data_IF_128134180287
#
_entry.id   IF_128134180287
#
_cell.length_a   1.000
_cell.length_b   1.000
_cell.length_c   1.000
_cell.angle_alpha   90.00
_cell.angle_beta   90.00
_cell.angle_gamma   90.00
#
_symmetry.space_group_name_H-M   'P 1'
#
loop_
_entity.id
_entity.type
_entity.pdbx_description
1 polymer ?
#
# COMPACT_ATOMS: atom_id res chain seq x y z
N UNK A 1 10.13 -28.32 -33.26
CA UNK A 1 8.85 -28.22 -32.50
C UNK A 1 8.38 -27.54 -31.61
N UNK A 2 8.23 -26.20 -31.42
CA UNK A 2 8.10 -25.35 -30.06
C UNK A 2 6.89 -25.58 -29.53
N UNK A 3 6.73 -26.55 -28.44
CA UNK A 3 5.40 -26.72 -27.60
C UNK A 3 4.77 -25.76 -27.15
N UNK A 4 4.01 -25.13 -27.61
CA UNK A 4 3.24 -24.17 -26.83
C UNK A 4 2.57 -24.66 -25.51
N UNK A 5 2.69 -23.57 -24.56
CA UNK A 5 2.60 -23.50 -23.37
C UNK A 5 1.22 -23.28 -23.05
N UNK A 6 0.19 -22.44 -23.96
CA UNK A 6 -0.78 -22.25 -24.19
C UNK A 6 -1.68 -23.14 -24.45
N UNK A 7 -2.66 -23.66 -24.25
CA UNK A 7 -3.88 -24.20 -24.69
C UNK A 7 -4.62 -24.01 -25.14
N UNK A 8 -5.32 -24.64 -26.12
CA UNK A 8 -6.84 -23.91 -26.61
C UNK A 8 -7.89 -24.11 -25.56
N UNK A 9 -8.96 -23.15 -25.87
CA UNK A 9 -10.33 -23.52 -25.20
C UNK A 9 -10.72 -25.26 -25.91
N UNK A 10 -10.53 -25.66 -27.06
CA UNK A 10 -11.08 -26.47 -27.97
C UNK A 10 -10.72 -27.47 -26.51
N UNK A 11 -8.99 -27.79 -26.88
CA UNK A 11 -8.34 -28.60 -25.83
C UNK A 11 -8.19 -28.91 -24.84
N UNK A 12 -8.78 -27.39 -23.68
CA UNK A 12 -9.40 -28.34 -22.37
C UNK A 12 -10.91 -28.28 -22.25
N UNK A 13 -11.79 -28.54 -23.64
CA UNK A 13 -13.08 -28.66 -23.68
C UNK A 13 -13.38 -30.00 -24.10
N UNK A 14 -12.26 -30.86 -24.62
CA UNK A 14 -12.06 -32.39 -24.64
C UNK A 14 -11.62 -33.18 -23.48
N UNK A 15 -10.19 -32.14 -23.07
CA UNK A 15 -10.36 -32.38 -21.62
C UNK A 15 -11.58 -32.82 -20.30
N UNK A 16 -12.70 -31.62 -20.06
CA UNK A 16 -13.69 -31.44 -19.84
C UNK A 16 -14.25 -32.92 -19.83
N UNK A 17 -14.56 -32.81 -21.34
CA UNK A 17 -15.14 -33.88 -21.55
C UNK A 17 -14.60 -35.41 -21.11
N UNK A 18 -13.58 -35.89 -21.83
CA UNK A 18 -12.54 -37.13 -21.15
C UNK A 18 -13.02 -37.31 -19.28
N UNK A 19 -12.96 -36.12 -18.82
CA UNK A 19 -13.22 -36.38 -17.33
C UNK A 19 -14.47 -36.75 -16.76
N UNK A 20 -15.39 -36.13 -17.61
CA UNK A 20 -16.99 -36.33 -17.28
C UNK A 20 -17.14 -38.10 -18.04
N UNK A 21 -16.51 -38.57 -18.69
CA UNK A 21 -16.47 -40.03 -19.16
C UNK A 21 -16.20 -40.72 -18.26
N UNK A 22 -15.53 -39.83 -17.20
CA UNK A 22 -14.35 -41.05 -16.12
C UNK A 22 -14.60 -40.27 -14.99
N UNK A 23 -15.72 -39.69 -14.79
CA UNK A 23 -16.62 -39.59 -13.37
C UNK A 23 -15.64 -38.89 -12.53
N UNK A 24 -14.92 -38.07 -13.21
CA UNK A 24 -13.47 -37.47 -12.85
C UNK A 24 -14.06 -35.84 -12.97
N UNK A 25 -13.08 -34.80 -11.90
CA UNK A 25 -13.67 -33.33 -12.18
C UNK A 25 -12.28 -32.57 -12.51
N UNK A 26 -12.58 -31.63 -13.27
CA UNK A 26 -12.16 -30.43 -13.77
C UNK A 26 -12.10 -29.50 -12.73
N UNK A 27 -11.16 -28.52 -12.17
CA UNK A 27 -10.75 -27.27 -11.30
C UNK A 27 -10.54 -26.68 -12.43
N UNK A 28 -10.93 -24.92 -11.89
CA UNK A 28 -10.48 -23.85 -12.63
C UNK A 28 -10.23 -22.66 -11.71
N UNK A 29 -9.80 -22.59 -11.91
CA UNK A 29 -8.76 -20.95 -11.28
C UNK A 29 -8.32 -19.67 -12.18
N UNK A 30 -8.08 -18.43 -12.32
CA UNK A 30 -8.34 -17.70 -12.43
C UNK A 30 -7.59 -16.17 -12.24
N UNK A 31 -6.34 -15.73 -12.67
CA UNK A 31 -5.93 -14.76 -12.39
C UNK A 31 -4.59 -13.84 -13.29
N UNK A 32 -4.03 -13.39 -12.85
CA UNK A 32 -2.78 -12.23 -13.60
C UNK A 32 -1.64 -13.23 -13.47
N UNK A 33 -0.95 -14.16 -12.29
CA UNK A 33 0.42 -14.78 -12.25
C UNK A 33 1.43 -14.41 -12.73
N UNK A 34 1.27 -12.59 -12.46
CA UNK A 34 2.44 -12.30 -13.10
C UNK A 34 3.63 -12.31 -12.71
N UNK A 35 3.96 -12.59 -11.18
CA UNK A 35 5.16 -13.11 -10.93
C UNK A 35 5.02 -14.03 -9.78
N UNK A 36 5.44 -15.49 -10.52
CA UNK A 36 5.33 -16.64 -9.37
C UNK A 36 5.81 -16.36 -7.82
N UNK A 37 5.68 -16.53 -6.83
CA UNK A 37 5.78 -16.89 -5.49
C UNK A 37 5.23 -17.96 -4.75
N UNK A 38 5.47 -18.42 -3.30
CA UNK A 38 5.52 -19.68 -2.92
C UNK A 38 3.67 -19.68 -2.27
N UNK A 39 3.29 -18.26 -2.15
CA UNK A 39 1.88 -18.12 -1.94
C UNK A 39 1.04 -18.85 -3.11
N UNK A 40 1.07 -18.37 -4.70
CA UNK A 40 0.67 -18.98 -5.71
C UNK A 40 0.90 -20.65 -5.98
N UNK A 41 2.16 -21.29 -5.86
CA UNK A 41 2.07 -22.82 -5.47
C UNK A 41 1.88 -23.05 -4.31
N UNK A 42 1.11 -22.64 -3.47
CA UNK A 42 0.49 -23.61 -2.26
C UNK A 42 -0.43 -23.31 -2.70
N UNK A 43 -1.21 -22.20 -3.26
CA UNK A 43 -2.61 -22.07 -3.70
C UNK A 43 -3.30 -22.89 -4.81
N UNK A 44 -2.17 -22.95 -5.86
CA UNK A 44 -2.26 -23.86 -6.75
C UNK A 44 -2.11 -25.91 -6.61
N UNK A 45 -1.20 -26.02 -5.56
CA UNK A 45 -1.34 -27.14 -4.88
C UNK A 45 -2.65 -27.71 -4.28
N UNK A 46 -3.23 -26.87 -3.78
CA UNK A 46 -4.79 -26.76 -2.91
C UNK A 46 -5.58 -27.06 -4.14
N UNK A 47 -5.56 -25.97 -5.19
CA UNK A 47 -6.61 -26.10 -5.76
C UNK A 47 -6.70 -27.49 -6.88
N UNK A 48 -5.62 -28.03 -7.02
CA UNK A 48 -5.68 -29.17 -7.74
C UNK A 48 -6.03 -30.74 -6.69
N UNK A 49 -5.90 -30.21 -5.51
CA UNK A 49 -6.60 -31.54 -4.34
C UNK A 49 -8.19 -31.94 -4.60
N UNK A 50 -9.19 -30.60 -5.41
CA UNK A 50 -10.33 -30.06 -5.53
C UNK A 50 -10.93 -31.40 -6.57
N UNK A 51 -9.77 -32.07 -7.03
CA UNK A 51 -10.13 -32.23 -8.56
C UNK A 51 -9.26 -33.11 -9.10
N UNK A 52 -9.91 -33.69 -10.49
CA UNK A 52 -8.44 -34.53 -11.24
C UNK A 52 -7.74 -33.84 -11.95
N UNK A 53 -8.07 -32.57 -12.30
CA UNK A 53 -6.82 -31.80 -13.45
C UNK A 53 -7.20 -30.12 -12.81
N UNK A 54 -6.43 -29.89 -13.12
CA UNK A 54 -6.31 -28.23 -12.70
C UNK A 54 -5.78 -27.21 -14.11
N UNK A 55 -6.98 -26.68 -14.20
CA UNK A 55 -6.92 -25.42 -15.42
C UNK A 55 -6.40 -24.26 -14.77
N UNK A 56 -5.47 -23.30 -15.30
CA UNK A 56 -5.25 -22.06 -14.57
C UNK A 56 -5.35 -21.14 -16.54
N UNK A 57 -6.67 -20.37 -16.03
CA UNK A 57 -6.69 -19.09 -16.85
C UNK A 57 -5.96 -17.79 -16.65
N UNK A 58 -5.61 -17.29 -17.20
CA UNK A 58 -4.42 -16.00 -17.18
C UNK A 58 -4.72 -14.94 -18.06
N UNK A 59 -5.09 -14.05 -17.78
CA UNK A 59 -5.37 -12.57 -18.22
C UNK A 59 -3.90 -12.33 -19.25
N UNK A 60 -4.02 -12.18 -20.48
CA UNK A 60 -3.24 -11.52 -21.83
C UNK A 60 -2.94 -10.31 -21.32
N UNK A 61 -1.21 -10.17 -21.72
CA UNK A 61 -0.76 -8.76 -21.56
C UNK A 61 -1.70 -7.69 -21.54
N UNK A 62 -2.78 -7.39 -22.47
CA UNK A 62 -3.29 -6.16 -22.80
C UNK A 62 -4.67 -5.71 -21.46
N UNK A 63 -4.89 -6.85 -21.46
CA UNK A 63 -5.77 -7.06 -20.46
C UNK A 63 -5.03 -6.90 -18.79
N UNK A 64 -3.80 -7.51 -18.17
CA UNK A 64 -3.18 -7.05 -17.34
C UNK A 64 -2.82 -5.45 -17.40
N UNK A 65 -2.21 -4.79 -18.33
CA UNK A 65 -2.27 -3.32 -18.50
C UNK A 65 -3.28 -2.66 -17.61
N UNK A 66 -4.43 -3.12 -18.47
CA UNK A 66 -5.55 -2.25 -17.97
C UNK A 66 -6.56 -2.08 -16.50
N UNK A 67 -5.69 -3.92 -16.18
CA UNK A 67 -6.18 -4.08 -14.96
C UNK A 67 -5.01 -3.67 -13.66
N UNK A 68 -3.90 -3.25 -13.78
CA UNK A 68 -2.76 -2.95 -13.02
C UNK A 68 -1.38 -1.84 -13.14
N UNK A 69 -1.99 -1.22 -14.32
CA UNK A 69 -1.70 -0.16 -15.17
C UNK A 69 -0.36 -0.47 -15.56
N UNK A 70 0.54 0.99 -16.18
CA UNK A 70 1.89 0.74 -17.09
C UNK A 70 2.51 -0.02 -16.42
N UNK A 71 3.44 -0.50 -17.15
CA UNK A 71 4.82 -1.48 -16.37
C UNK A 71 3.93 -2.91 -16.22
N UNK A 72 2.87 -3.32 -16.50
CA UNK A 72 2.68 -4.87 -16.15
C UNK A 72 1.91 -4.96 -17.63
N UNK A 73 2.37 -6.44 -17.41
CA UNK A 73 2.60 -7.41 -16.66
C UNK A 73 4.54 -7.28 -16.89
N UNK A 74 4.91 -8.25 -15.72
CA UNK A 74 6.26 -8.16 -15.79
C UNK A 74 7.00 -9.14 -16.54
N UNK A 75 5.96 -10.16 -16.65
CA UNK A 75 6.36 -11.15 -17.78
C UNK A 75 5.26 -11.37 -18.41
N UNK A 76 5.55 -11.85 -20.17
CA UNK A 76 4.62 -12.00 -20.99
C UNK A 76 3.63 -12.65 -20.64
N UNK A 77 2.39 -12.96 -21.56
CA UNK A 77 1.17 -14.20 -21.31
C UNK A 77 2.09 -15.42 -21.43
N UNK A 78 3.09 -15.52 -22.16
CA UNK A 78 3.80 -16.77 -22.67
C UNK A 78 4.93 -17.53 -21.74
N UNK A 79 5.59 -16.67 -21.36
CA UNK A 79 6.59 -17.02 -20.04
C UNK A 79 5.66 -17.02 -18.71
N UNK A 80 4.27 -16.35 -18.51
CA UNK A 80 3.83 -16.50 -17.61
C UNK A 80 2.68 -18.34 -17.67
N UNK A 81 2.54 -18.46 -18.51
CA UNK A 81 2.03 -19.82 -19.00
C UNK A 81 3.13 -20.45 -18.73
N UNK A 82 4.32 -20.68 -19.20
CA UNK A 82 5.43 -21.83 -18.88
C UNK A 82 5.84 -21.96 -17.92
N UNK A 83 6.12 -20.77 -17.17
CA UNK A 83 6.12 -20.89 -15.51
C UNK A 83 4.91 -21.64 -14.72
N UNK A 84 3.51 -21.42 -15.20
CA UNK A 84 2.46 -22.26 -14.53
C UNK A 84 2.49 -23.83 -15.06
N UNK A 85 2.89 -24.04 -16.03
CA UNK A 85 2.91 -25.60 -17.06
C UNK A 85 4.13 -26.47 -16.29
N UNK A 86 5.00 -25.51 -15.56
CA UNK A 86 6.09 -25.91 -15.27
C UNK A 86 6.11 -27.11 -13.68
N UNK A 87 4.46 -26.28 -13.02
CA UNK A 87 4.40 -26.73 -11.87
C UNK A 87 3.55 -28.45 -12.09
N UNK A 88 3.76 -28.84 -11.10
CA UNK A 88 3.29 -30.29 -10.97
C UNK A 88 1.91 -30.49 -10.99
N UNK A 89 1.33 -29.32 -10.34
CA UNK A 89 -0.23 -29.40 -10.02
C UNK A 89 -0.90 -28.77 -10.99
N UNK A 90 -0.39 -28.34 -12.03
CA UNK A 90 -1.14 -27.60 -13.72
C UNK A 90 -0.92 -28.03 -14.50
N UNK A 91 -2.34 -28.97 -15.25
CA UNK A 91 -2.20 -29.47 -16.06
C UNK A 91 -2.62 -28.73 -17.47
N UNK A 92 -3.00 -27.59 -17.43
CA UNK A 92 -3.28 -26.73 -18.73
C UNK A 92 -3.13 -25.42 -18.27
N UNK A 93 -2.73 -24.32 -19.09
CA UNK A 93 -2.72 -23.08 -19.04
C UNK A 93 -3.66 -22.62 -20.43
N UNK A 94 -4.32 -21.39 -19.83
CA UNK A 94 -5.69 -20.89 -20.95
C UNK A 94 -5.20 -19.28 -21.19
N UNK A 95 -5.41 -18.47 -21.76
CA UNK A 95 -5.24 -17.09 -22.10
C UNK A 95 -6.23 -16.69 -22.51
N UNK A 96 -6.95 -15.25 -22.05
CA UNK A 96 -8.01 -14.96 -22.15
C UNK A 96 -7.67 -13.40 -22.69
N UNK A 97 -8.32 -12.50 -22.96
CA UNK A 97 -7.76 -11.75 -22.98
C UNK A 97 -8.99 -10.44 -23.13
N UNK A 98 -10.05 -10.98 -22.28
CA UNK A 98 -11.17 -9.88 -21.66
C UNK A 98 -11.08 -9.55 -20.03
N UNK A 99 -11.10 -8.79 -19.54
CA UNK A 99 -11.40 -8.30 -18.46
C UNK A 99 -11.49 -9.12 -17.39
N UNK A 100 -12.73 -9.94 -17.92
CA UNK A 100 -13.60 -10.23 -16.94
C UNK A 100 -13.18 -12.25 -17.39
N UNK A 101 -13.21 -12.97 -16.23
CA UNK A 101 -13.08 -14.62 -16.70
C UNK A 101 -14.60 -15.24 -17.61
N UNK A 102 -16.23 -14.77 -17.30
CA UNK A 102 -16.67 -15.03 -17.82
C UNK A 102 -16.70 -15.79 -19.45
N UNK A 103 -16.18 -15.33 -20.60
CA UNK A 103 -15.74 -16.03 -21.37
C UNK A 103 -15.72 -17.23 -21.25
N UNK A 104 -14.42 -17.45 -20.68
CA UNK A 104 -13.51 -18.38 -20.51
C UNK A 104 -14.39 -19.85 -19.78
N UNK A 105 -14.90 -19.10 -18.59
CA UNK A 105 -15.30 -20.08 -17.47
C UNK A 105 -16.88 -20.54 -17.86
N UNK A 106 -17.50 -20.10 -19.05
CA UNK A 106 -18.86 -20.28 -19.73
C UNK A 106 -18.07 -21.34 -21.10
N UNK A 107 -17.00 -21.10 -21.66
CA UNK A 107 -16.18 -21.96 -22.64
C UNK A 107 -16.15 -23.70 -21.68
N UNK A 108 -15.56 -23.26 -20.64
CA UNK A 108 -14.74 -24.33 -20.09
C UNK A 108 -15.63 -25.52 -19.34
N UNK A 109 -16.89 -24.59 -18.95
CA UNK A 109 -17.80 -25.16 -17.83
C UNK A 109 -17.45 -25.94 -16.76
N UNK A 110 -16.32 -25.43 -15.83
CA UNK A 110 -15.65 -26.15 -15.12
C UNK A 110 -16.27 -27.02 -13.94
N UNK A 111 -16.40 -28.41 -13.30
CA UNK A 111 -17.05 -28.70 -12.43
C UNK A 111 -17.12 -28.06 -11.14
N UNK A 112 -15.56 -27.29 -10.21
CA UNK A 112 -15.09 -26.49 -9.67
C UNK A 112 -14.31 -25.40 -9.89
N UNK A 113 -14.68 -24.18 -9.51
CA UNK A 113 -14.23 -23.36 -9.71
C UNK A 113 -13.23 -22.91 -8.26
N UNK A 114 -12.17 -21.96 -8.53
CA UNK A 114 -11.38 -21.74 -7.27
C UNK A 114 -11.41 -20.39 -7.48
N UNK A 115 -11.32 -19.36 -6.06
CA UNK A 115 -10.21 -18.30 -6.11
C UNK A 115 -9.70 -18.24 -5.16
N UNK A 116 -8.44 -17.51 -4.59
CA UNK A 116 -7.96 -17.56 -3.50
C UNK A 116 -7.90 -16.04 -2.86
N UNK A 117 -7.78 -15.83 -2.06
CA UNK A 117 -7.56 -14.26 -1.01
C UNK A 117 -8.64 -13.94 -0.37
N UNK A 118 -8.80 -12.78 -0.17
CA UNK A 118 -9.79 -11.73 0.58
C UNK A 118 -11.57 -12.41 -0.14
N UNK A 119 -11.73 -12.95 -1.23
CA UNK A 119 -12.75 -13.14 -1.77
C UNK A 119 -13.51 -13.66 -0.51
N UNK A 120 -14.77 -13.61 -0.95
CA UNK A 120 -16.20 -14.49 0.14
C UNK A 120 -16.42 -14.87 -1.30
N UNK A 121 -18.10 -15.45 -0.98
CA UNK A 121 -18.83 -16.51 -2.01
C UNK A 121 -19.65 -14.90 -2.36
N UNK A 122 -19.31 -14.48 -1.58
CA UNK A 122 -20.71 -12.90 -1.76
C UNK A 122 -19.44 -11.89 -2.50
N UNK A 123 -18.41 -11.74 -2.69
CA UNK A 123 -17.33 -10.88 -2.62
C UNK A 123 -16.73 -11.29 -4.63
N UNK A 124 -17.65 -12.32 -5.11
CA UNK A 124 -17.27 -12.68 -6.33
C UNK A 124 -18.25 -11.69 -7.22
N UNK A 125 -17.27 -11.41 -8.77
CA UNK A 125 -18.25 -10.44 -9.41
C UNK A 125 -19.60 -10.67 -9.86
N UNK A 126 -20.65 -10.41 -9.37
CA UNK A 126 -21.74 -10.56 -9.75
C UNK A 126 -22.10 -11.35 -11.33
N UNK A 127 -21.63 -11.25 -12.12
CA UNK A 127 -21.82 -11.55 -13.68
C UNK A 127 -20.94 -13.16 -13.69
N UNK A 128 -19.57 -13.12 -13.05
CA UNK A 128 -19.12 -14.26 -12.71
C UNK A 128 -19.73 -15.37 -11.83
N UNK A 129 -20.14 -14.95 -10.80
CA UNK A 129 -21.01 -15.98 -9.76
C UNK A 129 -22.50 -16.27 -10.26
N UNK A 130 -22.95 -15.16 -10.85
CA UNK A 130 -24.14 -15.46 -11.96
C UNK A 130 -24.08 -17.01 -12.43
N UNK A 131 -22.94 -16.58 -13.64
CA UNK A 131 -22.93 -17.39 -14.55
C UNK A 131 -22.69 -18.91 -14.06
N UNK A 132 -21.37 -19.16 -12.67
CA UNK A 132 -21.13 -20.27 -12.00
C UNK A 132 -22.40 -21.16 -11.54
N UNK A 133 -23.35 -20.31 -10.82
CA UNK A 133 -24.91 -20.84 -10.75
C UNK A 133 -25.46 -21.29 -11.17
N UNK A 134 -25.44 -20.56 -12.54
CA UNK A 134 -26.14 -20.85 -13.78
C UNK A 134 -25.71 -22.49 -14.44
N UNK A 135 -24.40 -22.28 -14.53
CA UNK A 135 -23.46 -23.59 -15.04
C UNK A 135 -23.51 -25.11 -14.20
N UNK A 136 -24.19 -24.69 -12.53
CA UNK A 136 -24.22 -25.43 -11.43
C UNK A 136 -22.64 -25.96 -10.95
N UNK A 137 -21.31 -25.39 -11.16
CA UNK A 137 -20.27 -24.85 -10.96
C UNK A 137 -19.89 -25.34 -9.18
N UNK A 138 -19.55 -25.35 -8.75
CA UNK A 138 -19.21 -25.58 -7.43
C UNK A 138 -18.12 -24.71 -7.09
N UNK A 139 -18.13 -23.24 -5.67
CA UNK A 139 -17.63 -22.51 -5.64
C UNK A 139 -16.70 -22.44 -5.06
N UNK A 140 -15.12 -22.85 -4.48
CA UNK A 140 -14.37 -23.14 -3.63
C UNK A 140 -12.83 -21.89 -3.33
N UNK A 141 -13.31 -20.86 -2.05
CA UNK A 141 -12.18 -20.38 -1.78
C UNK A 141 -11.57 -20.47 -0.94
N UNK A 142 -10.18 -20.70 -1.45
CA UNK A 142 -8.82 -21.04 -0.70
C UNK A 142 -8.25 -20.13 -0.51
N UNK A 143 -7.76 -20.04 0.82
CA UNK A 143 -6.91 -19.18 2.09
C UNK A 143 -5.57 -18.78 1.57
N UNK A 144 -5.49 -17.41 1.50
CA UNK A 144 -3.98 -16.89 0.89
C UNK A 144 -2.77 -17.48 2.02
N UNK A 145 -1.66 -17.16 1.53
CA UNK A 145 -0.60 -17.28 2.78
C UNK A 145 -0.29 -15.94 3.43
N UNK A 146 -0.97 -15.58 4.43
CA UNK A 146 -0.56 -14.17 4.97
C UNK A 146 1.12 -13.71 4.52
N UNK A 147 0.96 -12.30 4.39
CA UNK A 147 2.51 -12.06 3.82
C UNK A 147 3.07 -12.06 2.65
N UNK A 148 2.42 -12.70 1.32
CA UNK A 148 2.92 -13.33 0.28
C UNK A 148 2.10 -12.75 -0.62
N UNK A 149 2.61 -11.62 -1.66
CA UNK A 149 1.80 -11.10 -2.83
C UNK A 149 2.94 -10.58 -3.67
N UNK A 150 2.23 -10.59 -4.85
CA UNK A 150 3.03 -10.45 -5.93
C UNK A 150 3.63 -8.77 -6.13
N UNK A 151 2.50 -8.14 -5.28
CA UNK A 151 3.43 -6.45 -5.13
C UNK A 151 4.45 -7.03 -4.09
N UNK A 152 4.44 -7.26 -3.01
CA UNK A 152 5.47 -7.27 -1.58
C UNK A 152 6.63 -8.18 -2.33
N UNK A 153 6.50 -8.89 -3.20
CA UNK A 153 7.81 -9.99 -3.81
C UNK A 153 8.24 -8.79 -4.86
N UNK A 154 7.81 -8.20 -5.25
CA UNK A 154 8.43 -6.90 -6.57
C UNK A 154 8.34 -6.09 -5.48
N UNK A 155 8.40 -5.47 -4.68
CA UNK A 155 8.68 -4.55 -3.27
C UNK A 155 10.14 -4.92 -3.00
N UNK A 156 10.56 -6.27 -2.77
CA UNK A 156 10.93 -6.78 -2.06
C UNK A 156 12.82 -7.16 -3.06
N UNK A 157 11.91 -7.17 -3.96
CA UNK A 157 13.26 -7.67 -5.49
C UNK A 157 14.22 -6.06 -6.22
N UNK A 158 13.17 -4.93 -5.78
CA UNK A 158 13.70 -3.78 -6.67
C UNK A 158 13.65 -3.89 -7.83
N UNK A 159 13.44 -2.85 -8.49
CA UNK A 159 13.46 -2.87 -9.98
C UNK A 159 14.63 -3.26 -10.71
N UNK A 160 15.75 -3.80 -10.15
CA UNK A 160 16.99 -4.62 -10.57
C UNK A 160 17.73 -2.93 -10.73
N UNK A 161 17.75 -1.90 -10.19
CA UNK A 161 18.78 -0.78 -10.47
C UNK A 161 18.89 -1.05 -8.52
N UNK A 162 20.08 -0.79 -8.38
CA UNK A 162 20.66 -0.43 -6.89
C UNK A 162 19.65 0.41 -6.02
N UNK A 163 18.69 0.29 -5.42
CA UNK A 163 17.74 0.94 -4.81
C UNK A 163 18.60 1.83 -4.29
N UNK A 164 18.15 2.74 -5.19
CA UNK A 164 18.03 4.36 -4.74
C UNK A 164 18.01 5.03 -3.64
N UNK A 165 18.11 6.20 -3.05
CA UNK A 165 18.36 6.42 -1.29
C UNK A 165 16.42 6.13 -1.39
N UNK A 166 16.01 5.77 0.06
CA UNK A 166 14.76 5.81 0.66
C UNK A 166 14.19 7.18 0.46
N UNK A 167 12.67 7.35 -0.06
CA UNK A 167 12.57 8.86 -0.59
C UNK A 167 11.66 9.11 0.47
N UNK A 168 11.61 10.54 1.10
CA UNK A 168 10.78 11.31 1.98
C UNK A 168 9.79 12.03 1.28
N UNK A 169 8.26 12.07 1.64
CA UNK A 169 7.62 13.48 1.63
C UNK A 169 7.44 14.11 2.96
N UNK A 170 7.34 15.21 3.10
CA UNK A 170 7.25 16.09 4.29
C UNK A 170 6.18 16.91 3.82
N UNK A 171 4.99 16.52 4.90
CA UNK A 171 3.86 17.38 5.26
C UNK A 171 3.72 18.27 6.08
N UNK A 172 3.08 19.34 5.99
CA UNK A 172 2.85 20.30 6.96
C UNK A 172 2.61 22.05 6.36
N UNK A 173 1.64 22.60 7.39
CA UNK A 173 0.69 24.07 7.49
C UNK A 173 1.61 25.33 7.82
N UNK A 174 2.54 24.60 8.75
CA UNK A 174 2.94 26.10 9.68
C UNK A 174 4.45 26.36 9.51
N UNK A 175 4.92 26.82 9.95
CA UNK A 175 6.36 27.73 10.39
C UNK A 175 7.68 26.91 9.48
N UNK A 176 7.45 25.53 9.67
CA UNK A 176 8.40 24.78 9.00
C UNK A 176 9.72 24.38 9.75
N UNK A 177 9.91 24.59 11.14
CA UNK A 177 11.17 24.27 11.88
C UNK A 177 11.45 22.80 12.10
N UNK A 178 10.45 21.67 12.37
CA UNK A 178 10.73 20.18 12.09
C UNK A 178 10.95 20.25 10.69
N UNK A 179 10.20 20.71 9.82
CA UNK A 179 10.49 20.41 8.55
C UNK A 179 12.16 21.14 8.38
N UNK A 180 13.05 21.95 8.62
CA UNK A 180 14.19 22.28 8.91
C UNK A 180 15.12 21.07 9.56
N UNK A 181 14.60 20.80 10.79
CA UNK A 181 15.55 19.94 11.24
C UNK A 181 15.61 18.21 10.38
N UNK A 182 14.78 18.26 10.01
CA UNK A 182 14.55 17.10 9.01
C UNK A 182 15.30 17.40 7.66
N UNK A 183 15.08 18.33 6.95
CA UNK A 183 15.91 18.09 5.86
C UNK A 183 17.47 18.27 5.97
N UNK A 184 18.05 19.37 7.69
CA UNK A 184 19.33 19.56 7.71
C UNK A 184 19.79 18.14 8.31
N UNK A 185 19.16 17.23 8.74
CA UNK A 185 19.48 15.80 9.25
C UNK A 185 19.63 15.23 7.75
N UNK A 186 18.91 15.13 6.67
CA UNK A 186 18.84 14.53 5.09
C UNK A 186 20.14 15.08 4.72
N UNK A 187 19.79 16.13 4.89
CA UNK A 187 21.73 16.89 4.10
C UNK A 187 22.99 16.43 4.66
N UNK A 188 23.25 16.08 6.04
CA UNK A 188 23.65 15.34 6.66
C UNK A 188 24.01 14.05 6.49
N UNK A 189 23.20 13.60 5.74
CA UNK A 189 23.46 11.88 5.42
C UNK A 189 22.97 10.96 6.43
N UNK A 190 22.17 11.94 7.19
CA UNK A 190 21.50 11.09 8.76
C UNK A 190 20.16 10.19 8.19
N UNK A 191 19.57 10.64 8.04
CA UNK A 191 18.28 10.19 7.46
C UNK A 191 18.64 9.05 6.79
N UNK A 192 19.36 8.09 6.22
CA UNK A 192 19.58 7.42 5.13
C UNK A 192 18.21 6.88 4.39
N UNK A 193 17.91 8.60 3.93
CA UNK A 193 17.36 8.66 2.47
C UNK A 193 16.92 9.90 2.61
N UNK A 194 16.82 10.34 1.03
CA UNK A 194 16.30 11.51 0.83
C UNK A 194 14.72 12.13 0.61
N UNK A 195 14.86 13.62 0.86
CA UNK A 195 13.43 14.23 1.51
C UNK A 195 13.19 14.26 -0.50
N UNK A 196 12.21 14.32 -0.55
CA UNK A 196 12.23 14.32 -2.45
C UNK A 196 11.17 15.33 -2.80
N UNK A 197 10.40 15.63 -1.55
CA UNK A 197 9.28 16.86 -1.62
C UNK A 197 9.10 17.46 -0.46
N UNK A 198 8.54 18.96 -0.28
CA UNK A 198 7.74 18.84 0.63
C UNK A 198 6.28 19.40 0.34
N UNK A 199 5.43 19.45 0.92
CA UNK A 199 3.77 19.32 0.67
C UNK A 199 3.29 20.49 1.31
N UNK A 200 2.52 21.54 0.81
CA UNK A 200 1.69 22.08 2.08
C UNK A 200 0.53 22.28 1.15
N UNK A 201 -0.78 22.37 2.79
CA UNK A 201 -2.06 22.81 1.61
C UNK A 201 -2.33 24.35 2.34
N UNK A 202 -1.38 25.69 2.60
CA UNK A 202 -1.00 26.41 2.46
C UNK A 202 0.00 27.36 1.41
N UNK A 203 -0.51 28.12 1.08
CA UNK A 203 0.59 28.72 -0.33
C UNK A 203 1.89 29.19 -0.08
N UNK A 204 1.46 30.54 1.08
CA UNK A 204 2.86 31.20 1.99
C UNK A 204 3.50 30.52 3.17
N UNK A 205 3.49 29.45 3.08
CA UNK A 205 4.05 28.81 4.16
C UNK A 205 5.44 28.66 4.37
N UNK A 206 5.51 28.65 5.89
CA UNK A 206 6.80 28.90 6.43
C UNK A 206 7.61 27.29 6.07
N UNK A 207 6.80 26.15 5.62
CA UNK A 207 7.60 25.10 5.37
C UNK A 207 8.24 25.06 4.05
N UNK A 208 7.32 25.60 3.00
CA UNK A 208 7.75 25.62 1.58
C UNK A 208 9.01 26.65 1.24
N UNK A 209 9.28 28.04 2.08
CA UNK A 209 10.12 28.40 2.17
C UNK A 209 11.48 27.93 2.72
N UNK A 210 11.21 26.83 4.08
CA UNK A 210 12.56 26.37 4.46
C UNK A 210 12.55 24.76 3.53
N UNK A 211 11.83 25.03 2.69
CA UNK A 211 12.47 23.67 1.39
C UNK A 211 13.06 24.09 0.72
N UNK A 212 12.48 24.92 -0.37
CA UNK A 212 13.14 26.51 -1.27
C UNK A 212 15.06 26.60 -0.35
N UNK A 213 15.28 27.02 0.71
CA UNK A 213 16.39 27.49 1.28
C UNK A 213 17.46 26.11 1.11
N UNK A 214 16.48 24.69 0.63
CA UNK A 214 17.45 23.82 1.02
C UNK A 214 17.66 23.04 -0.56
N UNK A 215 16.91 23.62 -1.29
CA UNK A 215 16.52 23.23 -2.64
C UNK A 215 15.69 21.90 -3.28
N UNK A 216 14.94 21.59 -2.17
CA UNK A 216 13.59 21.22 -2.20
C UNK A 216 12.76 20.92 -2.36
N UNK A 217 12.16 20.29 -3.39
CA UNK A 217 10.82 20.61 -4.58
C UNK A 217 9.71 20.60 -3.54
N UNK A 218 8.82 21.34 -3.75
CA UNK A 218 7.81 22.06 -3.15
C UNK A 218 6.54 21.97 -3.89
N UNK A 219 5.39 21.08 -3.50
CA UNK A 219 3.71 21.04 -4.25
C UNK A 219 3.09 22.20 -2.97
N UNK A 220 2.25 22.54 -3.69
CA UNK A 220 0.85 23.48 -2.93
C UNK A 220 0.08 22.63 -3.37
N UNK A 221 -0.74 21.89 -2.56
CA UNK A 221 -2.03 21.19 -2.44
C UNK A 221 -3.08 22.38 -2.13
N UNK A 222 -4.02 21.82 -2.81
CA UNK A 222 -5.47 22.57 -2.41
C UNK A 222 -6.28 21.42 -1.62
N UNK A 223 -6.40 21.90 -0.49
CA UNK A 223 -7.01 21.32 -0.09
C UNK A 223 -8.79 21.30 -0.04
N UNK A 224 -9.27 21.94 -0.62
CA UNK A 224 -10.55 22.44 -1.06
C UNK A 224 -11.51 22.97 0.09
N UNK A 225 -13.30 22.74 0.34
CA UNK A 225 -13.51 23.64 0.92
C UNK A 225 -14.86 23.25 1.96
N UNK A 226 -14.65 22.06 1.06
CA UNK A 226 -16.07 20.79 1.60
C UNK A 226 -16.14 20.64 3.70
N UNK A 227 -15.07 20.91 4.28
CA UNK A 227 -14.42 20.76 5.36
C UNK A 227 -13.69 21.27 6.06
N UNK A 228 -13.67 22.20 7.29
CA UNK A 228 -12.39 22.71 7.68
C UNK A 228 -11.41 21.42 8.66
N UNK A 229 -10.80 21.52 8.10
CA UNK A 229 -9.60 20.54 8.48
C UNK A 229 -9.51 18.99 7.92
N UNK A 230 -10.39 18.80 6.68
CA UNK A 230 -10.14 17.46 6.13
C UNK A 230 -9.67 18.36 4.74
N UNK A 231 -9.05 17.23 3.92
CA UNK A 231 -8.78 17.08 2.51
C UNK A 231 -10.14 16.78 1.61
N UNK A 232 -10.12 17.47 0.99
CA UNK A 232 -11.49 17.23 -0.46
C UNK A 232 -10.95 14.85 -0.76
N UNK A 233 -11.83 14.75 -1.37
CA UNK A 233 -11.36 13.72 -2.01
C UNK A 233 -10.31 13.42 -3.35
N UNK A 234 -10.45 14.80 -3.55
CA UNK A 234 -9.50 15.52 -4.98
C UNK A 234 -8.20 15.52 -4.87
N UNK A 235 -8.30 16.43 -3.21
CA UNK A 235 -7.13 16.85 -3.19
C UNK A 235 -6.09 15.39 -2.32
N UNK A 236 -6.80 14.50 -1.85
CA UNK A 236 -6.68 12.92 -1.38
C UNK A 236 -6.18 12.25 -2.48
N UNK A 237 -6.49 12.34 -3.51
CA UNK A 237 -6.28 11.37 -4.96
C UNK A 237 -4.97 12.32 -5.17
N UNK A 238 -5.19 13.62 -5.94
CA UNK A 238 -3.87 14.30 -5.91
C UNK A 238 -2.64 14.31 -4.99
N UNK A 239 -2.85 14.22 -4.13
CA UNK A 239 -1.48 13.69 -2.97
C UNK A 239 -1.65 12.81 -3.01
N UNK A 240 -1.98 11.24 -3.12
CA UNK A 240 -1.57 9.72 -3.35
C UNK A 240 -1.02 9.64 -4.89
N UNK A 241 -1.63 10.27 -5.73
CA UNK A 241 -1.00 10.07 -7.18
C UNK A 241 0.74 10.90 -6.89
N UNK A 242 0.74 11.88 -6.49
CA UNK A 242 2.04 12.39 -6.44
C UNK A 242 3.11 11.85 -5.45
N UNK A 243 2.46 10.92 -4.42
CA UNK A 243 3.48 10.43 -3.63
C UNK A 243 3.83 9.36 -4.38
N UNK A 244 2.88 8.71 -5.36
CA UNK A 244 3.22 7.19 -6.00
C UNK A 244 4.17 7.45 -7.27
N UNK A 245 4.30 8.52 -7.89
CA UNK A 245 4.84 9.02 -8.59
C UNK A 245 6.71 9.36 -8.49
N UNK A 246 6.79 10.03 -6.99
CA UNK A 246 7.78 10.32 -6.95
C UNK A 246 8.49 8.70 -6.15
N UNK A 247 7.64 7.72 -5.66
CA UNK A 247 8.08 6.86 -5.61
C UNK A 247 8.06 6.92 -3.74
N UNK A 248 7.55 7.54 -3.28
CA UNK A 248 7.95 7.80 -1.87
C UNK A 248 7.67 6.55 -0.86
N UNK A 249 8.72 6.11 0.01
CA UNK A 249 8.59 5.22 0.81
C UNK A 249 8.33 5.67 2.36
N UNK A 250 8.11 6.85 2.65
CA UNK A 250 7.64 7.70 3.99
C UNK A 250 6.97 8.80 3.93
N UNK A 251 6.12 8.86 4.65
CA UNK A 251 5.63 10.46 4.53
C UNK A 251 5.49 10.74 6.28
N UNK A 252 5.80 11.65 6.05
CA UNK A 252 6.18 12.82 7.32
C UNK A 252 5.33 13.79 7.56
N UNK A 253 4.29 14.10 8.69
CA UNK A 253 3.62 14.88 9.09
C UNK A 253 5.11 15.95 10.03
N UNK A 254 4.92 16.96 9.64
CA UNK A 254 5.61 18.06 10.56
C UNK A 254 4.69 18.94 10.49
N UNK A 255 3.61 19.19 11.41
CA UNK A 255 2.81 20.23 11.58
C UNK A 255 1.59 20.53 10.32
N UNK A 256 1.30 19.18 9.67
CA UNK A 256 0.47 19.06 8.93
C UNK A 256 -0.92 19.04 9.25
N UNK A 257 -2.24 20.42 9.49
CA UNK A 257 -3.09 20.75 9.93
C UNK A 257 -4.36 20.14 9.83
N UNK A 258 -4.41 19.06 8.50
CA UNK A 258 -5.18 18.34 7.88
C UNK A 258 -5.03 17.07 8.36
N UNK A 259 -6.65 15.82 8.46
CA UNK A 259 -6.74 14.77 8.61
C UNK A 259 -6.42 13.92 7.65
N UNK A 260 -5.69 13.18 7.89
CA UNK A 260 -5.19 11.98 7.05
C UNK A 260 -6.24 10.84 6.87
N UNK A 261 -6.89 10.30 5.54
CA UNK A 261 -8.23 9.36 5.95
C UNK A 261 -7.87 8.60 4.46
N UNK A 262 -8.12 7.20 4.66
CA UNK A 262 -8.78 6.39 3.38
C UNK A 262 -8.63 7.17 1.97
N UNK A 263 -8.16 6.90 0.90
CA UNK A 263 -7.74 5.56 0.89
C UNK A 263 -5.56 5.88 0.87
N UNK A 264 -5.50 7.40 1.35
CA UNK A 264 -3.90 7.47 1.81
C UNK A 264 -3.26 6.15 2.65
N UNK A 265 -3.98 5.80 3.45
CA UNK A 265 -3.61 5.12 5.23
C UNK A 265 -3.48 3.58 4.45
N UNK A 266 -4.28 3.56 3.40
CA UNK A 266 -4.25 1.60 3.06
C UNK A 266 -2.84 1.74 2.61
N UNK A 267 -2.48 2.53 1.16
CA UNK A 267 -2.06 2.59 0.20
C UNK A 267 -0.12 2.97 0.75
N UNK A 268 -0.02 3.26 2.30
CA UNK A 268 1.37 4.04 3.31
C UNK A 268 0.87 3.46 4.52
N UNK A 269 0.47 2.33 4.28
CA UNK A 269 0.35 1.28 5.80
C UNK A 269 1.99 1.26 6.73
N UNK A 270 1.20 1.72 7.90
CA UNK A 270 3.00 2.01 9.36
C UNK A 270 4.06 2.81 8.55
N UNK A 271 3.38 3.81 7.42
CA UNK A 271 4.58 4.44 6.51
C UNK A 271 4.23 6.08 6.94
N UNK A 272 3.24 6.27 7.47
CA UNK A 272 2.91 7.53 7.47
C UNK A 272 3.43 8.10 9.55
N UNK A 273 4.30 8.96 9.36
CA UNK A 273 4.43 9.69 10.77
C UNK A 273 3.77 10.74 11.29
N UNK A 274 3.35 11.19 12.57
CA UNK A 274 2.90 12.29 13.07
C UNK A 274 3.90 12.75 14.08
N UNK A 275 4.56 13.96 14.59
CA UNK A 275 4.92 14.28 15.72
C UNK A 275 3.77 15.90 16.09
N UNK A 276 3.56 14.82 17.16
CA UNK A 276 2.43 15.54 18.22
C UNK A 276 2.83 16.11 19.98
N UNK A 277 2.86 17.42 20.13
CA UNK A 277 3.54 18.42 21.03
C UNK A 277 2.89 17.93 22.10
N UNK A 278 2.65 17.04 22.90
CA UNK A 278 1.87 16.79 24.04
C UNK A 278 3.28 14.94 24.01
N UNK A 279 2.61 14.68 25.23
CA UNK A 279 3.05 13.21 26.10
C UNK A 279 1.70 12.24 25.66
N UNK A 280 1.43 11.82 24.75
CA UNK A 280 0.09 10.81 24.20
C UNK A 280 0.25 9.99 25.44
N UNK A 281 -0.86 9.80 25.31
CA UNK A 281 -2.51 9.88 25.10
C UNK A 281 -3.08 11.14 25.72
N UNK A 282 -2.11 11.64 26.89
CA UNK A 282 -2.53 13.07 27.24
C UNK A 282 -2.67 14.01 26.30
N UNK A 283 -3.66 15.13 26.08
CA UNK A 283 -3.61 16.23 25.15
C UNK A 283 -3.79 15.85 23.94
N UNK A 284 -4.96 15.14 23.09
CA UNK A 284 -4.95 14.90 21.63
C UNK A 284 -5.05 15.92 21.04
N UNK A 285 -4.96 16.03 19.96
CA UNK A 285 -5.51 17.38 19.39
C UNK A 285 -5.27 18.37 19.00
N UNK A 286 -5.91 19.35 19.53
CA UNK A 286 -5.38 21.27 19.08
C UNK A 286 -4.98 21.71 20.58
N UNK A 287 -3.76 22.79 20.34
CA UNK A 287 -3.45 23.38 21.70
C UNK A 287 -2.99 22.60 22.60
N UNK A 288 -2.17 21.12 22.36
CA UNK A 288 -1.73 20.35 23.98
C UNK A 288 -0.98 21.05 24.92
N UNK A 289 -0.14 22.33 24.48
CA UNK A 289 0.89 22.89 25.06
C UNK A 289 0.10 23.66 26.00
N UNK A 290 -0.75 24.45 25.70
CA UNK A 290 -1.74 25.85 26.48
C UNK A 290 -2.73 24.44 27.36
N UNK A 291 -3.17 23.51 27.24
CA UNK A 291 -3.67 22.20 27.66
C UNK A 291 -3.01 21.97 28.95
N UNK A 292 -1.53 21.37 28.75
CA UNK A 292 -0.93 20.74 29.93
C UNK A 292 -0.90 22.24 30.62
N UNK A 293 -0.26 23.52 30.09
CA UNK A 293 -0.15 24.49 31.45
C UNK A 293 -1.69 25.23 32.17
N UNK A 294 -2.85 25.15 31.40
CA UNK A 294 -3.68 25.33 32.02
C UNK A 294 -4.29 24.51 33.40
N UNK A 295 -4.00 23.01 33.27
CA UNK A 295 -4.32 22.10 33.95
C UNK A 295 -3.00 21.69 35.21
N UNK A 296 -1.68 22.53 35.02
CA UNK A 296 -0.72 23.07 36.27
C UNK A 296 -0.37 21.64 35.87
N UNK A 297 0.23 20.33 34.93
CA UNK A 297 0.85 19.73 34.73
C UNK A 297 2.44 20.12 35.25
N UNK A 298 2.98 19.09 35.60
CA UNK A 298 4.38 18.79 35.83
C UNK A 298 5.40 19.18 35.12
N UNK A 299 5.01 18.56 34.15
CA UNK A 299 5.82 17.71 32.60
C UNK A 299 4.87 17.12 31.31
N UNK A 300 5.31 17.79 30.62
CA UNK A 300 4.68 17.67 28.91
C UNK A 300 5.58 17.27 27.94
N UNK A 301 5.99 17.49 26.55
CA UNK A 301 6.53 16.75 25.83
C UNK A 301 6.34 16.84 24.27
N UNK A 302 7.08 16.04 23.48
CA UNK A 302 6.29 15.00 22.37
C UNK A 302 6.64 14.28 21.81
N UNK A 303 5.19 13.27 21.41
CA UNK A 303 5.22 12.09 20.81
C UNK A 303 5.47 11.78 19.27
N UNK A 304 6.30 11.00 18.61
CA UNK A 304 6.37 10.79 17.53
C UNK A 304 5.55 9.68 17.27
N UNK A 305 4.12 9.36 16.76
CA UNK A 305 3.40 8.11 16.73
C UNK A 305 3.27 7.64 14.66
N UNK A 306 2.66 6.38 14.60
CA UNK A 306 2.17 6.35 13.74
C UNK A 306 0.95 6.95 12.98
N UNK A 307 0.50 7.47 11.77
CA UNK A 307 -0.61 7.57 11.11
C UNK A 307 -1.95 6.35 10.90
N UNK A 308 -2.94 6.61 11.83
CA UNK A 308 -4.50 5.44 12.08
C UNK A 308 -5.15 6.67 11.56
N UNK A 309 -6.27 5.84 11.62
CA UNK A 309 -8.09 6.51 11.23
C UNK A 309 -8.55 7.42 12.25
N UNK A 310 -7.63 7.09 13.56
CA UNK A 310 -8.28 8.16 14.35
C UNK A 310 -7.42 9.37 15.19
N UNK A 311 -7.72 10.40 15.96
CA UNK A 311 -6.75 11.07 15.88
C UNK A 311 -5.54 11.13 16.84
N UNK A 312 -4.57 11.22 16.91
CA UNK A 312 -3.38 10.85 17.79
C UNK A 312 -3.26 9.64 18.19
N UNK A 313 -4.18 8.88 17.50
CA UNK A 313 -4.65 7.26 18.54
C UNK A 313 -3.27 5.99 18.06
N UNK A 314 -2.86 6.69 16.79
CA UNK A 314 -1.88 5.62 16.15
C UNK A 314 -0.44 5.31 17.35
N UNK A 315 0.02 4.18 16.90
CA UNK A 315 1.16 3.14 17.90
C UNK A 315 2.50 4.67 18.05
N UNK A 316 2.48 4.94 19.56
CA UNK A 316 4.19 5.45 19.96
C UNK A 316 5.32 5.36 19.32
N UNK A 317 5.88 5.38 18.72
CA UNK A 317 6.63 5.26 18.28
C UNK A 317 8.39 5.41 19.43
N UNK A 318 8.14 6.84 19.44
CA UNK A 318 8.66 7.83 20.49
C UNK A 318 8.57 9.07 21.53
N UNK A 319 9.30 9.23 22.55
CA UNK A 319 8.60 10.06 23.27
C UNK A 319 9.70 10.91 24.06
N UNK A 320 9.57 12.36 23.99
CA UNK A 320 10.37 13.09 24.80
C UNK A 320 9.78 13.76 25.82
N UNK A 321 10.62 13.82 27.16
CA UNK A 321 9.47 14.52 27.60
C UNK A 321 10.19 15.90 28.22
N UNK A 322 9.27 17.11 28.52
CA UNK A 322 9.89 18.35 28.73
C UNK A 322 9.18 18.94 30.64
N UNK A 323 10.13 19.15 31.48
CA UNK A 323 9.21 19.92 32.86
C UNK A 323 9.03 21.24 32.30
N UNK A 324 7.47 21.47 33.05
CA UNK A 324 7.18 22.71 33.32
C UNK A 324 7.52 23.19 34.35
N UNK A 325 7.86 24.20 33.99
CA UNK A 325 8.53 24.89 35.99
C UNK A 325 7.65 26.12 35.85
N UNK A 326 7.82 26.56 36.91
CA UNK A 326 7.56 27.90 37.63
C UNK A 326 7.71 29.69 36.64
N UNK A 327 6.55 29.95 35.95
CA UNK A 327 6.86 30.79 34.71
C UNK A 327 6.84 30.84 33.74
N UNK A 328 6.95 29.79 33.36
CA UNK A 328 6.90 28.80 31.85
C UNK A 328 4.86 30.04 30.80
N UNK A 329 4.97 30.21 30.01
CA UNK A 329 4.53 30.88 29.34
C UNK A 329 4.04 29.56 27.70
N UNK A 330 2.99 29.59 27.24
CA UNK A 330 2.88 28.65 26.38
C UNK A 330 4.18 29.06 24.94
N UNK A 331 4.96 30.36 24.97
CA UNK A 331 5.75 30.61 23.83
C UNK A 331 6.97 29.88 24.79
N UNK A 332 7.34 29.59 25.82
CA UNK A 332 8.72 29.59 26.31
C UNK A 332 8.60 28.33 26.57
N UNK A 333 7.47 27.45 26.53
CA UNK A 333 7.38 25.91 26.71
C UNK A 333 7.25 25.58 24.93
N UNK A 334 6.76 25.94 24.56
CA UNK A 334 6.79 25.84 23.28
C UNK A 334 8.33 25.23 22.37
N UNK A 335 8.93 26.52 22.62
CA UNK A 335 10.41 26.51 22.28
C UNK A 335 11.04 25.29 22.57
N UNK A 336 10.91 25.01 24.21
CA UNK A 336 11.33 24.24 24.64
C UNK A 336 10.87 22.27 24.08
N UNK A 337 9.92 22.43 23.75
CA UNK A 337 9.42 21.31 23.07
C UNK A 337 9.97 21.08 21.38
N UNK A 338 9.99 22.17 20.94
CA UNK A 338 10.50 22.62 19.70
C UNK A 338 11.71 21.95 19.50
N UNK A 339 12.47 22.17 20.63
CA UNK A 339 14.32 21.96 20.92
C UNK A 339 13.78 19.69 20.90
N UNK A 340 13.59 19.51 21.61
CA UNK A 340 13.41 18.02 21.75
C UNK A 340 12.73 17.08 20.80
N UNK A 341 11.79 17.87 19.80
CA UNK A 341 11.08 17.16 18.39
C UNK A 341 12.09 17.42 17.34
N UNK A 342 13.20 18.47 17.11
CA UNK A 342 13.76 18.70 16.51
C UNK A 342 14.63 17.50 16.72
N UNK A 343 15.34 17.18 17.92
CA UNK A 343 16.53 16.15 17.73
C UNK A 343 15.38 14.72 17.44
N UNK A 344 14.34 14.54 18.62
CA UNK A 344 13.81 12.92 17.97
C UNK A 344 13.11 13.11 16.93
N UNK A 345 12.70 13.69 15.97
CA UNK A 345 12.11 13.39 15.25
C UNK A 345 12.64 12.96 13.93
N UNK A 346 13.99 13.53 13.60
CA UNK A 346 15.20 12.94 12.83
C UNK A 346 15.48 11.65 13.06
N UNK A 347 16.11 11.19 14.31
CA UNK A 347 16.05 9.86 14.74
C UNK A 347 15.23 9.40 14.90
N UNK A 348 13.78 9.22 14.77
CA UNK A 348 12.86 7.67 14.39
C UNK A 348 12.62 7.50 12.86
N UNK A 349 12.95 8.93 12.05
CA UNK A 349 12.46 8.61 10.98
C UNK A 349 14.06 8.12 10.46
N UNK A 350 14.91 7.60 10.75
CA UNK A 350 16.06 7.82 10.44
C UNK A 350 16.08 5.81 10.85
N UNK A 351 15.65 5.27 11.61
CA UNK A 351 14.93 4.09 12.26
C UNK A 351 14.17 3.67 11.91
N UNK A 352 13.00 4.51 11.28
CA UNK A 352 11.77 3.92 10.80
C UNK A 352 12.28 3.37 9.11
N UNK A 353 13.00 4.49 8.35
CA UNK A 353 13.70 4.23 6.90
C UNK A 353 14.38 2.27 6.92
N UNK A 354 15.17 2.53 8.20
CA UNK A 354 16.57 1.49 8.07
C UNK A 354 15.35 0.15 8.00
N UNK A 355 13.78 0.01 8.66
CA UNK A 355 13.15 -0.85 8.73
C UNK A 355 12.36 -1.18 7.12
N UNK A 356 12.29 -0.21 6.63
CA UNK A 356 11.63 -0.25 5.23
C UNK A 356 12.45 -1.13 4.29
#
# INVERSE_FOLDING_TARGET
>A
MTHSFVSSLDEVAALREELDGAGRKLVLTNGVFDVLHVGHIRYLNEARTLGDALVVAINGDASVRELKGPGRPVNTAEERAEMLRALRCVDRVVVFEERRATGVIGAIRPHIYTKGGDYTADSLIDEEKALLDHLGVAIRILALVPGKSTSATLAKLGDGKPAGPKRIAILGSGHGSNARAILAAAKAGQLGGEVAMVISDVADSGILRVADEFGTPTLILDPGTEKRGQLTDAAIKELLDRLRALRIDLVVCAGFLRILREPLLSAFPERILNLHPSLLPAYPGRNPVAMALAEGAAETGCTVHLVDAGIDTGEILRQARVAIVEGDTVETLTAKIHDAEHRIYPEVIAERLAGL
#
